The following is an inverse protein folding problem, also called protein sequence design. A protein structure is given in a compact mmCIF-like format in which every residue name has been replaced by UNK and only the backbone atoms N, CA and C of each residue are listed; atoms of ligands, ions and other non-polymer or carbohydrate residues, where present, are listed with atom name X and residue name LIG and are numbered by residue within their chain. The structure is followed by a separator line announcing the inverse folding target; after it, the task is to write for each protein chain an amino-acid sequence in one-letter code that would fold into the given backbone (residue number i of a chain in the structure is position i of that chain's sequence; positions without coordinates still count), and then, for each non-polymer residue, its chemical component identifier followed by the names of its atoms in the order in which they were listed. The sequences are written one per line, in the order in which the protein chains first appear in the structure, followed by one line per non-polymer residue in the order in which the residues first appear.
data_IF_804483862134
#
_entry.id   IF_804483862134
#
_cell.length_a   1.000
_cell.length_b   1.000
_cell.length_c   1.000
_cell.angle_alpha   90.00
_cell.angle_beta   90.00
_cell.angle_gamma   90.00
#
_symmetry.space_group_name_H-M   'P 1'
#
loop_
_entity.id
_entity.type
_entity.pdbx_description
1 polymer ?
#
# COMPACT_ATOMS: atom_id res chain seq x y z
N UNK A 1 3.42 -9.72 1.70
CA UNK A 1 4.97 -8.50 1.18
C UNK A 1 5.77 -8.44 2.33
N UNK A 2 4.60 -7.80 3.56
CA UNK A 2 5.44 -7.19 4.50
C UNK A 2 5.87 -8.13 5.75
N UNK A 3 5.06 -9.37 5.28
CA UNK A 3 5.27 -10.59 6.91
C UNK A 3 6.70 -10.59 6.02
N UNK A 4 6.88 -10.80 4.85
CA UNK A 4 8.57 -11.38 4.20
C UNK A 4 9.38 -10.06 4.50
N UNK A 5 8.69 -9.40 4.76
CA UNK A 5 10.41 -8.17 4.84
C UNK A 5 10.36 -8.22 6.19
N UNK A 6 9.62 -8.20 7.23
CA UNK A 6 9.58 -8.57 8.87
C UNK A 6 10.58 -9.38 8.95
N UNK A 7 10.34 -10.66 8.17
CA UNK A 7 11.60 -12.19 8.72
C UNK A 7 12.51 -11.43 8.12
N UNK A 8 12.96 -10.92 6.81
CA UNK A 8 14.46 -10.32 6.17
C UNK A 8 15.17 -9.53 7.40
N UNK A 9 14.38 -8.61 7.27
CA UNK A 9 14.96 -7.74 8.76
C UNK A 9 15.46 -7.84 10.12
N UNK A 10 16.50 -7.04 10.32
CA UNK A 10 17.14 -7.72 12.15
C UNK A 10 16.95 -6.72 12.95
N UNK A 11 16.39 -5.47 12.48
CA UNK A 11 16.36 -4.09 13.33
C UNK A 11 15.00 -4.40 14.05
N UNK A 12 14.76 -4.36 15.33
CA UNK A 12 13.41 -4.06 15.76
C UNK A 12 12.39 -3.18 15.49
N UNK A 13 13.16 -1.61 15.18
CA UNK A 13 12.31 -0.93 14.79
C UNK A 13 11.77 -0.92 13.40
N UNK A 14 12.86 -1.40 12.64
CA UNK A 14 12.41 -1.70 11.17
C UNK A 14 11.22 -2.59 11.30
N UNK A 15 11.00 -3.93 11.84
CA UNK A 15 9.93 -4.68 11.70
C UNK A 15 8.64 -4.34 12.23
N UNK A 16 9.07 -3.40 13.48
CA UNK A 16 7.82 -3.23 14.26
C UNK A 16 7.15 -1.71 13.27
N UNK A 17 7.78 -1.38 12.44
CA UNK A 17 7.28 0.03 11.16
C UNK A 17 6.77 -1.41 10.04
N UNK A 18 7.46 -2.06 9.69
CA UNK A 18 6.50 -3.32 8.64
C UNK A 18 5.23 -3.73 9.24
N UNK A 19 5.97 -4.18 10.80
CA UNK A 19 4.41 -4.88 11.07
C UNK A 19 2.73 -3.81 11.01
N UNK A 20 3.41 -2.66 11.44
CA UNK A 20 2.37 -1.54 11.25
C UNK A 20 2.10 -1.37 10.03
N UNK A 21 2.45 -1.16 8.91
CA UNK A 21 2.60 -0.93 7.94
C UNK A 21 1.29 -2.53 6.94
N UNK A 22 1.88 -3.48 7.25
CA UNK A 22 1.21 -4.65 7.71
C UNK A 22 -0.52 -4.26 7.57
N UNK A 23 -0.64 -4.47 8.81
CA UNK A 23 -1.74 -3.80 9.48
C UNK A 23 -2.55 -2.60 8.66
N UNK A 24 -2.31 -1.64 8.11
CA UNK A 24 -2.69 -0.68 7.41
C UNK A 24 -3.70 -1.41 6.31
N UNK A 25 -2.35 -2.09 5.78
CA UNK A 25 -2.70 -2.49 4.41
C UNK A 25 -4.21 -3.73 4.69
N UNK A 26 -3.78 -4.37 5.74
CA UNK A 26 -5.18 -5.64 6.07
C UNK A 26 -6.64 -4.56 5.59
N UNK A 27 -6.46 -3.54 6.76
CA UNK A 27 -7.44 -2.37 6.87
C UNK A 27 -8.12 -2.01 5.36
N UNK A 28 -7.36 -1.44 4.34
CA UNK A 28 -7.00 -0.86 3.02
C UNK A 28 -7.61 -2.22 1.99
N UNK A 29 -7.38 -2.94 2.48
CA UNK A 29 -7.85 -4.22 1.85
C UNK A 29 -9.75 -4.39 1.92
N UNK A 30 -9.62 -4.47 3.35
CA UNK A 30 -10.94 -4.74 3.76
C UNK A 30 -11.80 -3.63 3.34
N UNK A 31 -11.52 -2.29 3.48
CA UNK A 31 -12.52 -1.34 2.79
C UNK A 31 -12.76 -1.36 1.46
N UNK A 32 -11.43 -1.66 -0.07
CA UNK A 32 -11.63 -2.06 -0.57
C UNK A 32 -12.94 -3.01 -1.14
N UNK A 33 -12.83 -4.41 -0.23
CA UNK A 33 -13.63 -5.40 -0.53
C UNK A 33 -15.19 -4.88 -0.20
N UNK A 34 -15.70 -4.06 0.90
CA UNK A 34 -16.75 -3.89 1.26
C UNK A 34 -17.03 -2.48 0.02
N UNK A 35 -15.96 -1.78 -0.26
CA UNK A 35 -16.38 -0.89 -1.78
C UNK A 35 -17.10 -1.76 -2.80
N UNK A 36 -16.31 -2.62 -3.40
CA UNK A 36 -16.82 -3.14 -4.28
C UNK A 36 -18.08 -4.21 -4.50
N UNK A 37 -18.46 -4.39 -2.94
CA UNK A 37 -20.30 -4.65 -2.83
C UNK A 37 -21.00 -3.49 -2.29
N UNK A 38 -20.43 -2.55 -2.08
CA UNK A 38 -21.58 -1.33 -2.70
C UNK A 38 -21.43 -0.27 -0.66
N UNK A 39 -21.08 -0.98 0.12
CA UNK A 39 -20.91 -0.90 1.57
C UNK A 39 -20.77 0.83 1.78
N UNK A 40 -19.77 1.59 0.86
CA UNK A 40 -19.43 2.87 1.19
C UNK A 40 -20.04 4.24 0.70
N UNK A 41 -21.16 3.70 0.21
CA UNK A 41 -22.00 4.83 -0.50
C UNK A 41 -22.54 3.77 -1.64
N UNK A 42 -23.43 5.38 -2.48
CA UNK A 42 -24.26 5.05 -3.83
C UNK A 42 -23.40 5.11 -4.65
N UNK A 43 -22.78 5.73 -5.00
CA UNK A 43 -21.50 6.24 -5.99
C UNK A 43 -20.72 4.56 -6.46
N UNK A 44 -20.68 3.98 -5.25
CA UNK A 44 -19.57 3.04 -5.37
C UNK A 44 -20.74 1.71 -6.37
N UNK A 45 -21.31 1.77 -6.15
CA UNK A 45 -22.22 0.79 -6.93
C UNK A 45 -22.15 1.09 -8.27
N UNK A 46 -22.54 2.42 -8.73
CA UNK A 46 -22.54 2.70 -10.60
C UNK A 46 -20.92 2.84 -11.10
N UNK A 47 -20.00 3.06 -9.95
CA UNK A 47 -18.61 2.68 -10.48
C UNK A 47 -18.06 1.33 -10.52
N UNK A 48 -18.77 0.17 -9.86
CA UNK A 48 -18.29 -1.18 -9.93
C UNK A 48 -17.83 -1.57 -11.05
N UNK A 49 -18.68 -1.25 -12.08
CA UNK A 49 -17.27 -2.31 -13.29
C UNK A 49 -15.86 -1.33 -13.48
N UNK A 50 -16.20 -0.30 -13.55
CA UNK A 50 -14.78 0.36 -13.56
C UNK A 50 -13.81 0.25 -12.34
N UNK A 51 -14.34 -0.03 -11.48
CA UNK A 51 -13.37 -0.25 -10.22
C UNK A 51 -12.71 -1.68 -10.13
N UNK A 52 -13.88 -2.60 -10.52
CA UNK A 52 -13.43 -4.48 -10.50
C UNK A 52 -12.42 -4.61 -11.11
N UNK A 53 -12.36 -4.30 -11.96
CA UNK A 53 -11.04 -4.33 -13.41
C UNK A 53 -9.34 -4.06 -12.20
N UNK A 54 -9.48 -2.99 -12.03
CA UNK A 54 -8.65 -2.14 -11.27
C UNK A 54 -7.97 -2.67 -10.25
N UNK A 55 -9.01 -3.13 -9.13
CA UNK A 55 -9.10 -3.50 -7.62
C UNK A 55 -8.52 -4.89 -7.93
N UNK A 56 -9.18 -6.02 -8.58
CA UNK A 56 -8.80 -7.55 -9.44
C UNK A 56 -6.97 -7.25 -9.70
N UNK A 57 -6.65 -6.38 -10.72
CA UNK A 57 -5.24 -5.97 -10.98
C UNK A 57 -4.63 -5.92 -9.84
N UNK A 58 -4.90 -5.21 -8.74
CA UNK A 58 -4.16 -4.65 -7.45
C UNK A 58 -4.26 -5.81 -6.84
N UNK A 59 -4.91 -6.44 -6.70
CA UNK A 59 -5.02 -7.65 -5.61
C UNK A 59 -4.46 -9.00 -5.88
N UNK A 60 -4.30 -9.03 -7.68
CA UNK A 60 -3.59 -9.97 -8.04
C UNK A 60 -1.84 -9.77 -8.42
N UNK A 61 -1.89 -8.66 -7.89
CA UNK A 61 0.22 -8.25 -7.98
C UNK A 61 0.66 -9.52 -7.99
N UNK A 62 1.89 -9.31 -8.53
CA UNK A 62 2.55 -10.60 -8.10
C UNK A 62 3.59 -11.09 -6.68
N UNK A 63 3.39 -11.96 -6.33
CA UNK A 63 4.21 -11.95 -4.75
C UNK A 63 5.55 -12.02 -5.39
N UNK A 64 6.19 -11.41 -4.24
CA UNK A 64 7.90 -11.18 -4.20
C UNK A 64 8.39 -13.03 -4.29
N UNK A 65 9.68 -13.05 -5.45
CA UNK A 65 10.48 -14.32 -5.18
C UNK A 65 10.92 -14.65 -3.96
N UNK A 66 10.98 -15.60 -3.83
CA UNK A 66 11.95 -16.15 -2.60
C UNK A 66 13.30 -16.15 -2.71
N UNK A 67 13.60 -16.26 -3.90
CA UNK A 67 15.32 -15.60 -3.52
C UNK A 67 15.44 -13.80 -3.85
N UNK A 68 14.42 -13.49 -3.11
CA UNK A 68 14.52 -11.65 -3.17
C UNK A 68 15.64 -11.07 -2.06
N UNK A 69 16.58 -10.06 -2.76
CA UNK A 69 17.26 -9.69 -0.95
C UNK A 69 16.33 -8.77 -0.53
N UNK A 70 16.50 -8.24 0.73
CA UNK A 70 15.57 -7.30 1.07
C UNK A 70 15.46 -6.14 -0.19
N UNK A 71 16.66 -5.46 -0.16
CA UNK A 71 16.97 -4.06 -1.09
C UNK A 71 15.33 -4.98 -2.02
N UNK A 72 15.44 -5.49 -2.74
CA UNK A 72 14.73 -5.61 -3.78
C UNK A 72 12.98 -5.68 -3.26
N UNK A 73 12.65 -6.40 -1.85
CA UNK A 73 11.39 -6.28 -1.40
C UNK A 73 11.06 -5.01 -0.97
N UNK A 74 11.91 -4.28 -0.77
CA UNK A 74 11.92 -2.91 -0.40
C UNK A 74 11.36 -2.25 -1.38
N UNK A 75 12.30 -2.31 -2.65
CA UNK A 75 11.90 -1.61 -3.83
C UNK A 75 10.33 -1.95 -4.18
N UNK A 76 10.06 -3.52 -4.46
CA UNK A 76 8.55 -3.96 -4.60
C UNK A 76 7.67 -3.42 -3.71
N UNK A 77 8.07 -3.23 -2.45
CA UNK A 77 6.78 -2.87 -1.61
C UNK A 77 6.76 -1.56 -2.18
N UNK A 78 7.64 -0.47 -2.28
CA UNK A 78 7.70 1.27 -2.50
C UNK A 78 7.04 0.81 -3.61
N UNK A 79 6.57 0.13 -4.89
CA UNK A 79 6.28 0.47 -6.05
C UNK A 79 4.89 0.18 -5.87
N UNK A 80 4.55 -0.80 -5.32
CA UNK A 80 3.02 -1.34 -4.51
C UNK A 80 2.54 -0.03 -4.32
N UNK A 81 3.27 0.62 -2.69
CA UNK A 81 2.52 1.87 -2.34
C UNK A 81 2.02 2.85 -3.30
N UNK A 82 3.07 3.13 -4.27
CA UNK A 82 3.17 3.94 -5.17
C UNK A 82 1.88 3.75 -5.83
N UNK A 83 1.15 2.14 -6.56
CA UNK A 83 0.52 2.17 -7.35
C UNK A 83 -0.72 2.56 -6.87
N UNK A 84 -0.83 1.58 -5.17
CA UNK A 84 -2.27 1.76 -4.24
C UNK A 84 -2.21 3.40 -4.08
N UNK A 85 -1.43 4.40 -4.11
CA UNK A 85 -1.69 6.14 -3.62
C UNK A 85 -2.51 6.28 -5.45
N UNK A 86 -1.81 6.01 -6.58
CA UNK A 86 -2.51 6.10 -7.64
C UNK A 86 -3.92 5.89 -7.88
N UNK A 87 -4.19 4.69 -7.53
CA UNK A 87 -5.63 3.94 -7.57
C UNK A 87 -6.92 4.60 -6.47
N UNK A 88 -5.96 5.22 -5.38
CA UNK A 88 -6.98 5.88 -4.32
C UNK A 88 -7.52 7.52 -4.76
N UNK A 89 -6.19 8.08 -5.71
CA UNK A 89 -6.43 8.89 -6.35
C UNK A 89 -7.48 8.49 -7.47
N UNK A 90 -7.33 8.13 -8.63
CA UNK A 90 -8.21 7.66 -9.89
C UNK A 90 -9.46 7.33 -9.37
N UNK A 91 -9.84 6.57 -7.81
CA UNK A 91 -11.34 6.63 -7.78
C UNK A 91 -11.66 8.14 -6.68
N UNK A 92 -10.98 8.59 -6.19
CA UNK A 92 -10.98 9.89 -5.44
C UNK A 92 -11.96 10.41 -6.84
N UNK A 93 -11.03 10.29 -7.75
CA UNK A 93 -11.53 11.29 -9.32
C UNK A 93 -12.71 10.85 -9.60
N UNK A 94 -13.66 9.61 -9.23
CA UNK A 94 -14.41 9.55 -10.03
C UNK A 94 -15.63 9.77 -9.04
N UNK A 95 -15.63 9.77 -8.19
CA UNK A 95 -17.13 10.23 -6.99
C UNK A 95 -17.01 11.96 -7.24
N UNK A 96 -18.30 11.98 -6.70
CA UNK A 96 -18.57 13.70 -6.55
C UNK A 96 -18.28 14.07 -5.07
N UNK A 97 -18.09 15.42 -4.98
CA UNK A 97 -17.73 15.97 -3.67
C UNK A 97 -18.84 15.19 -2.25
N UNK A 98 -17.87 14.55 -1.30
CA UNK A 98 -18.86 13.77 -0.07
C UNK A 98 -17.87 12.96 0.37
N UNK A 99 -18.13 12.60 1.28
CA UNK A 99 -17.54 11.46 2.39
C UNK A 99 -16.85 10.56 1.73
N UNK A 100 -17.03 9.82 0.82
CA UNK A 100 -16.87 8.86 -0.11
C UNK A 100 -14.77 9.46 -0.36
N UNK A 101 -15.95 10.64 -1.11
CA UNK A 101 -14.88 11.12 -1.98
C UNK A 101 -13.21 11.50 -0.81
N UNK A 102 -13.77 11.85 0.24
CA UNK A 102 -12.47 12.41 1.19
C UNK A 102 -11.66 11.48 2.07
N UNK A 103 -12.65 10.35 1.98
CA UNK A 103 -12.30 8.58 2.39
C UNK A 103 -11.36 8.47 1.70
N UNK A 104 -11.50 8.38 0.08
CA UNK A 104 -10.35 8.35 -0.75
C UNK A 104 -9.15 9.04 -0.99
N UNK A 105 -9.45 9.84 -0.98
CA UNK A 105 -8.04 10.94 -0.48
C UNK A 105 -7.21 10.95 0.85
N UNK A 106 -7.92 10.42 1.38
CA UNK A 106 -6.93 10.19 2.45
C UNK A 106 -6.44 9.02 2.87
N UNK A 107 -7.07 8.05 1.72
CA UNK A 107 -6.38 6.27 1.65
C UNK A 107 -5.53 6.87 1.09
N UNK A 108 -5.09 7.99 -0.40
CA UNK A 108 -4.53 8.14 -1.35
C UNK A 108 -2.64 8.86 -0.26
N UNK A 109 -3.67 9.63 0.25
CA UNK A 109 -2.62 9.97 1.67
C UNK A 109 -2.22 9.03 2.35
N UNK A 110 -2.32 8.26 2.90
CA UNK A 110 -1.63 7.40 3.92
C UNK A 110 -1.06 6.26 2.87
N UNK A 111 -1.44 5.78 1.94
CA UNK A 111 -0.57 5.17 0.97
C UNK A 111 1.08 5.99 0.83
N UNK A 112 0.95 6.90 0.58
CA UNK A 112 1.84 7.90 0.19
C UNK A 112 2.78 7.82 0.88
N UNK A 113 2.66 8.08 2.82
CA UNK A 113 2.97 8.25 3.41
C UNK A 113 3.97 6.78 3.79
N UNK A 114 2.68 5.57 3.42
CA UNK A 114 3.89 4.17 3.27
C UNK A 114 4.75 4.44 2.52
N UNK A 115 4.88 4.58 1.30
CA UNK A 115 5.94 4.51 0.03
C UNK A 115 7.15 5.55 1.14
N UNK A 116 6.95 6.49 1.38
CA UNK A 116 8.34 7.05 2.16
C UNK A 116 8.77 6.48 3.17
N UNK A 117 8.10 5.66 3.66
CA UNK A 117 8.34 5.04 5.15
C UNK A 117 9.12 3.71 4.43
N UNK A 118 8.30 3.18 3.37
CA UNK A 118 9.27 1.63 3.08
C UNK A 118 10.95 2.59 2.27
N UNK A 119 10.83 4.05 2.01
CA UNK A 119 11.66 3.96 0.93
C UNK A 119 12.98 4.20 2.11
N UNK A 120 12.39 5.05 3.17
CA UNK A 120 13.46 5.11 4.66
C UNK A 120 13.73 3.99 4.92
N UNK A 121 13.46 3.10 5.32
CA UNK A 121 13.52 1.93 5.63
C UNK A 121 14.82 1.47 4.13
N UNK A 122 14.49 1.46 3.57
CA UNK A 122 15.27 0.82 1.64
C UNK A 122 16.57 1.19 2.03
N UNK A 123 16.15 2.59 1.92
CA UNK A 123 17.87 3.69 2.43
C UNK A 123 18.69 3.34 3.43
N UNK A 124 18.23 2.53 4.54
CA UNK A 124 19.16 2.14 5.52
C UNK A 124 19.47 0.55 5.02
N UNK A 125 19.07 -0.19 4.58
CA UNK A 125 19.05 -1.23 4.49
C UNK A 125 20.29 -1.33 3.41
N UNK A 126 20.10 -0.68 1.72
CA UNK A 126 20.72 -0.93 0.93
C UNK A 126 22.06 0.39 1.05
N UNK A 127 22.13 0.91 1.93
CA UNK A 127 23.01 2.22 2.37
C UNK A 127 23.06 2.45 3.61
N UNK A 128 23.44 1.40 4.33
CA UNK A 128 23.39 1.31 5.60
C UNK A 128 24.83 2.63 6.22
N UNK A 129 24.61 3.26 7.23
CA UNK A 129 25.23 4.14 7.89
C UNK A 129 26.47 3.64 8.44
N UNK A 130 27.38 3.80 8.18
CA UNK A 130 28.71 3.10 8.76
C UNK A 130 29.13 4.45 10.37
N UNK A 131 28.99 3.83 11.54
CA UNK A 131 29.63 4.76 12.48
C UNK A 131 31.07 5.25 12.05
N UNK A 132 31.12 6.70 11.84
CA UNK A 132 32.65 7.28 11.24
C UNK A 132 33.18 7.00 10.20
N UNK A 133 32.02 6.84 9.19
CA UNK A 133 32.12 6.80 8.04
C UNK A 133 32.06 8.04 7.14
#
# INVERSE_FOLDING_TARGET
LYQRLINMVKEKDSKDTLAYLAGQEIQHKKFLENYLVGKCGEGALDLKQSVDYRVAEYLEAPSPSEKMRPQDAFLLAASREKKSHEFYEHLAGLHPEGDVKDLLKQLAKEELSHKEKVEYLYANTAFPQTDGG
#
